data_IF_315273726163
#
_entry.id   IF_315273726163
#
_cell.length_a   1.000
_cell.length_b   1.000
_cell.length_c   1.000
_cell.angle_alpha   90.00
_cell.angle_beta   90.00
_cell.angle_gamma   90.00
#
_symmetry.space_group_name_H-M   'P 1'
#
loop_
_entity.id
_entity.type
_entity.pdbx_description
1 polymer ?
#
# COMPACT_ATOMS: atom_id res chain seq x y z
N UNK A 1 -2.74 12.69 17.66
CA UNK A 1 -4.04 13.28 18.28
C UNK A 1 -4.43 13.04 19.15
N UNK A 2 -4.16 11.57 19.86
CA UNK A 2 -4.11 11.14 21.35
C UNK A 2 -4.07 12.12 22.02
N UNK A 3 -2.53 12.61 21.94
CA UNK A 3 -1.61 13.73 22.78
C UNK A 3 -2.91 15.35 23.16
N UNK A 4 -3.72 15.54 22.13
CA UNK A 4 -3.98 16.58 22.62
C UNK A 4 -5.28 16.21 23.80
N UNK A 5 -5.91 15.32 24.33
CA UNK A 5 -7.02 14.61 25.11
C UNK A 5 -5.97 14.66 26.23
N UNK A 6 -4.61 14.62 26.87
CA UNK A 6 -3.69 14.54 28.02
C UNK A 6 -2.86 15.82 28.37
N UNK A 7 -3.02 16.53 27.29
CA UNK A 7 -1.95 18.25 27.12
C UNK A 7 -2.45 19.28 27.99
N UNK A 8 -1.83 19.06 29.01
CA UNK A 8 -2.37 20.33 30.16
C UNK A 8 -3.00 19.44 31.62
N UNK A 9 -3.71 18.10 31.01
CA UNK A 9 -3.98 17.95 32.25
C UNK A 9 -3.20 17.45 33.36
N UNK A 10 -3.56 18.49 34.64
CA UNK A 10 -2.90 18.20 36.10
C UNK A 10 -3.09 16.88 36.58
N UNK A 11 -1.90 15.64 37.13
CA UNK A 11 -2.09 15.03 37.70
C UNK A 11 -0.92 13.76 37.01
N UNK A 12 -0.74 12.94 37.94
CA UNK A 12 0.16 11.55 37.70
C UNK A 12 -0.37 10.65 36.49
N UNK A 13 -2.25 11.18 36.51
CA UNK A 13 -2.82 10.55 35.17
C UNK A 13 -3.10 10.95 34.25
N UNK A 14 -2.40 12.27 33.87
CA UNK A 14 -2.23 12.52 32.51
C UNK A 14 -0.97 12.28 32.38
N UNK A 15 0.18 12.19 32.75
CA UNK A 15 1.56 12.15 33.02
C UNK A 15 1.66 10.60 32.29
N UNK A 16 0.99 9.75 33.26
CA UNK A 16 1.24 8.53 32.56
C UNK A 16 0.15 8.32 31.14
N UNK A 17 -1.09 8.96 31.13
CA UNK A 17 -1.62 8.58 29.81
C UNK A 17 -0.87 9.41 28.64
N UNK A 18 -0.21 10.14 28.83
CA UNK A 18 0.55 11.17 27.56
C UNK A 18 2.23 9.73 27.23
N UNK A 19 2.74 9.30 28.63
CA UNK A 19 3.43 8.29 27.94
C UNK A 19 3.09 6.71 27.04
N UNK A 20 1.99 6.57 27.80
CA UNK A 20 1.32 5.10 26.89
C UNK A 20 0.94 5.86 25.50
N UNK A 21 0.22 6.94 25.23
CA UNK A 21 -0.55 7.36 23.71
C UNK A 21 1.00 7.68 22.78
N UNK A 22 2.40 8.09 23.72
CA UNK A 22 3.15 8.40 22.78
C UNK A 22 4.25 7.06 22.10
N UNK A 23 4.00 6.26 23.72
CA UNK A 23 5.12 4.89 23.59
C UNK A 23 4.10 4.10 22.35
N UNK A 24 2.92 3.88 22.19
CA UNK A 24 2.13 3.38 21.59
C UNK A 24 2.17 3.92 20.12
N UNK A 25 2.16 5.20 19.84
CA UNK A 25 1.92 5.89 18.98
C UNK A 25 3.38 5.20 18.07
N UNK A 26 5.00 5.85 18.59
CA UNK A 26 5.67 5.23 18.17
C UNK A 26 6.27 3.97 17.06
N UNK A 27 5.29 3.32 18.05
CA UNK A 27 5.47 1.84 18.01
C UNK A 27 4.91 1.35 16.70
N UNK A 28 3.21 1.94 16.57
CA UNK A 28 2.18 1.69 15.93
C UNK A 28 2.98 2.28 14.56
N UNK A 29 3.37 3.32 14.59
CA UNK A 29 4.23 3.50 13.02
C UNK A 29 5.30 3.30 12.90
N UNK A 30 6.12 3.12 13.25
CA UNK A 30 7.38 1.92 12.73
C UNK A 30 6.91 0.49 12.43
N UNK A 31 5.98 0.01 13.35
CA UNK A 31 5.32 -1.15 12.83
C UNK A 31 4.43 -1.40 11.39
N UNK A 32 3.67 -0.16 11.23
CA UNK A 32 3.31 0.35 10.11
C UNK A 32 3.68 -0.10 8.72
N UNK A 33 4.99 0.74 8.58
CA UNK A 33 5.81 0.79 7.85
C UNK A 33 6.79 0.01 7.52
N UNK A 34 7.00 -0.78 8.75
CA UNK A 34 7.50 -2.38 8.32
C UNK A 34 5.94 -3.37 7.54
N UNK A 35 5.23 -2.99 7.86
CA UNK A 35 3.95 -4.00 7.48
C UNK A 35 3.57 -3.38 6.19
N UNK A 36 3.87 -2.33 5.45
CA UNK A 36 4.11 -2.01 4.43
C UNK A 36 5.29 -2.47 3.33
N UNK A 37 6.13 -2.49 3.91
CA UNK A 37 7.36 -3.17 3.38
C UNK A 37 7.32 -4.41 2.95
N UNK A 38 6.53 -5.47 4.00
CA UNK A 38 6.92 -6.68 3.71
C UNK A 38 5.52 -7.19 3.05
N UNK A 39 4.12 -6.23 2.90
CA UNK A 39 3.06 -5.90 1.84
C UNK A 39 3.91 -6.14 0.28
N UNK A 40 4.45 -4.52 0.03
CA UNK A 40 5.16 -4.31 -0.65
C UNK A 40 6.25 -5.48 -1.71
N UNK A 41 7.22 -6.01 -0.61
CA UNK A 41 8.28 -6.87 -0.88
C UNK A 41 7.30 -8.28 -1.51
N UNK A 42 6.62 -8.26 -1.08
CA UNK A 42 5.52 -9.75 -1.41
C UNK A 42 4.93 -9.44 -2.31
N UNK A 43 3.80 -8.35 -2.80
CA UNK A 43 3.32 -8.13 -4.14
C UNK A 43 4.45 -8.07 -5.25
N UNK A 44 6.00 -7.70 -4.83
CA UNK A 44 7.42 -7.81 -5.94
C UNK A 44 7.47 -8.68 -6.15
N UNK A 45 7.14 -9.88 -5.36
CA UNK A 45 7.95 -11.22 -5.48
C UNK A 45 9.50 -11.37 -5.22
N UNK A 46 9.89 -10.53 -4.19
CA UNK A 46 11.19 -10.38 -3.79
C UNK A 46 11.80 -11.40 -3.35
N UNK A 47 12.92 -11.81 -3.23
CA UNK A 47 13.80 -12.61 -2.79
C UNK A 47 14.36 -12.42 -1.11
N UNK A 48 13.66 -11.15 -0.64
CA UNK A 48 14.44 -10.53 0.44
C UNK A 48 13.36 -11.57 1.47
N UNK A 49 11.98 -12.04 1.38
CA UNK A 49 11.08 -12.32 2.04
C UNK A 49 11.35 -13.90 2.19
N UNK A 50 12.23 -14.82 1.31
CA UNK A 50 12.23 -16.35 1.48
C UNK A 50 13.18 -16.86 1.75
N UNK A 51 14.13 -16.33 2.51
CA UNK A 51 14.75 -16.74 3.31
C UNK A 51 14.87 -15.87 4.45
N UNK A 52 14.60 -16.98 6.18
CA UNK A 52 14.35 -16.95 7.35
C UNK A 52 15.03 -16.35 7.65
N UNK A 53 16.39 -15.71 7.73
CA UNK A 53 17.71 -15.06 8.25
C UNK A 53 17.46 -13.58 7.63
N UNK A 54 17.11 -13.49 6.27
CA UNK A 54 17.13 -11.97 5.53
C UNK A 54 15.76 -11.14 6.40
N UNK A 55 14.47 -12.17 6.57
CA UNK A 55 13.55 -11.80 7.22
C UNK A 55 14.34 -10.98 9.07
N UNK A 56 14.13 -11.91 9.44
CA UNK A 56 15.38 -11.56 10.64
C UNK A 56 15.76 -10.08 10.56
N UNK A 57 16.78 -9.99 9.70
CA UNK A 57 17.72 -9.12 9.68
C UNK A 57 17.12 -7.99 9.21
N UNK A 58 16.15 -7.77 8.49
CA UNK A 58 14.99 -6.64 7.67
C UNK A 58 14.42 -6.16 9.24
N UNK A 59 13.81 -6.95 9.94
CA UNK A 59 12.95 -6.71 11.40
C UNK A 59 13.53 -5.89 11.85
N UNK A 60 14.98 -6.29 12.66
CA UNK A 60 16.13 -5.84 13.35
C UNK A 60 15.37 -4.30 13.66
N UNK A 61 15.60 -3.58 12.13
CA UNK A 61 15.16 -1.95 12.74
C UNK A 61 13.95 -1.51 13.43
N UNK A 62 12.86 -1.90 13.06
CA UNK A 62 11.88 -2.07 13.11
C UNK A 62 11.52 -2.74 14.90
N UNK A 63 11.89 -3.88 15.51
CA UNK A 63 12.27 -3.78 16.87
C UNK A 63 13.05 -2.91 17.57
N UNK A 64 14.00 -2.36 17.34
CA UNK A 64 15.25 -1.46 17.80
C UNK A 64 14.00 -0.23 18.20
N UNK A 65 13.25 0.38 17.47
CA UNK A 65 12.93 1.55 17.71
C UNK A 65 11.19 0.95 18.38
N UNK A 66 10.63 0.02 18.32
CA UNK A 66 9.90 -0.64 19.38
C UNK A 66 10.55 -0.41 20.79
N UNK A 67 11.27 -1.09 20.50
CA UNK A 67 12.50 -1.42 22.71
C UNK A 67 12.81 -0.04 22.59
N UNK A 68 13.21 0.54 21.81
CA UNK A 68 13.66 2.31 22.08
C UNK A 68 12.35 2.79 22.73
N UNK A 69 11.51 3.05 22.24
CA UNK A 69 10.09 3.45 22.48
C UNK A 69 9.91 2.93 23.86
N UNK A 70 9.85 1.82 24.33
CA UNK A 70 9.44 1.24 25.61
C UNK A 70 10.51 1.68 26.50
N UNK A 71 11.87 1.24 25.99
CA UNK A 71 12.53 1.89 27.36
C UNK A 71 12.78 2.96 27.23
N UNK A 72 11.98 4.39 26.64
CA UNK A 72 12.62 5.78 26.58
C UNK A 72 11.76 6.16 27.89
N UNK A 73 10.90 5.59 28.52
CA UNK A 73 10.78 5.94 30.11
C UNK A 73 11.87 6.20 31.45
N UNK A 74 12.39 5.13 31.03
CA UNK A 74 14.05 4.94 31.80
C UNK A 74 15.29 5.50 30.80
N UNK A 75 15.11 5.53 29.97
CA UNK A 75 16.37 5.83 28.88
C UNK A 75 16.15 7.34 28.29
N UNK A 76 15.10 8.21 28.38
CA UNK A 76 14.38 9.11 27.80
C UNK A 76 15.41 9.19 26.41
N UNK A 77 15.30 8.51 25.62
CA UNK A 77 16.11 7.90 24.41
C UNK A 77 15.49 8.45 22.99
N UNK A 78 14.18 8.67 22.82
CA UNK A 78 13.17 8.99 21.86
C UNK A 78 12.43 9.91 22.24
N UNK A 79 11.82 10.00 23.70
CA UNK A 79 11.05 11.44 24.22
C UNK A 79 11.20 11.18 25.63
N UNK A 80 10.83 12.64 26.31
CA UNK A 80 10.45 12.74 27.58
C UNK A 80 9.49 13.30 28.15
N UNK A 81 8.54 13.06 28.79
CA UNK A 81 7.69 14.00 29.47
C UNK A 81 8.29 14.54 30.68
N UNK A 82 8.24 16.08 30.93
CA UNK A 82 8.75 16.42 32.34
C UNK A 82 7.48 16.56 33.35
N UNK A 83 8.00 17.28 34.41
CA UNK A 83 7.09 17.44 35.79
C UNK A 83 5.93 18.12 35.41
N UNK A 84 5.49 18.68 34.02
CA UNK A 84 4.59 19.77 33.65
C UNK A 84 4.04 19.31 33.00
N UNK A 85 4.23 17.75 32.36
CA UNK A 85 3.54 17.18 31.23
C UNK A 85 4.04 17.25 29.94
N UNK A 86 4.43 18.17 29.85
CA UNK A 86 4.82 18.84 28.56
C UNK A 86 5.92 17.55 27.56
N UNK A 87 6.26 17.60 26.45
CA UNK A 87 6.63 16.55 25.93
C UNK A 87 8.08 17.33 24.82
N UNK A 88 9.36 16.30 25.22
CA UNK A 88 10.46 16.88 24.99
C UNK A 88 11.16 15.75 23.94
N UNK A 89 11.58 16.04 22.85
CA UNK A 89 12.08 15.44 21.61
C UNK A 89 13.91 14.88 22.23
N UNK A 90 14.51 13.87 22.29
CA UNK A 90 15.66 13.30 22.70
C UNK A 90 16.33 13.32 21.51
N UNK A 91 17.51 12.60 22.01
CA UNK A 91 18.62 12.35 20.64
C UNK A 91 18.68 11.67 20.04
N UNK A 92 17.98 10.33 20.46
CA UNK A 92 17.48 9.17 19.53
C UNK A 92 15.97 9.44 18.39
N UNK A 93 15.49 10.42 19.16
CA UNK A 93 14.20 10.51 18.01
C UNK A 93 14.41 10.53 16.56
N UNK A 94 15.33 11.06 16.03
CA UNK A 94 15.42 10.80 14.57
C UNK A 94 15.43 9.14 13.95
N UNK A 95 15.83 8.15 15.00
CA UNK A 95 15.74 7.02 14.24
C UNK A 95 14.76 6.59 13.91
N UNK A 96 13.75 7.01 14.67
CA UNK A 96 12.21 6.21 14.29
C UNK A 96 11.65 6.62 12.67
N UNK A 97 11.82 8.26 12.18
CA UNK A 97 11.95 8.05 11.00
C UNK A 97 12.11 8.31 10.25
N UNK A 98 13.73 7.88 9.96
CA UNK A 98 14.86 7.73 9.22
C UNK A 98 14.51 5.96 9.19
N UNK A 99 14.35 4.96 10.13
CA UNK A 99 14.17 3.81 10.05
C UNK A 99 12.71 3.62 8.99
N UNK A 100 11.60 4.33 8.95
CA UNK A 100 10.48 4.42 8.20
C UNK A 100 10.75 4.58 6.74
N UNK A 101 11.08 5.80 6.40
CA UNK A 101 11.88 6.38 5.42
C UNK A 101 12.75 5.45 4.66
N UNK A 102 13.58 4.38 5.00
CA UNK A 102 14.38 3.76 4.32
C UNK A 102 13.67 3.08 3.74
N UNK A 103 12.76 2.47 4.82
CA UNK A 103 11.60 1.70 4.29
C UNK A 103 10.62 1.25 3.03
N UNK A 104 9.81 2.56 3.35
CA UNK A 104 9.29 3.51 2.28
C UNK A 104 10.37 3.73 0.63
N UNK A 105 11.54 3.91 0.80
CA UNK A 105 12.47 4.60 -0.18
C UNK A 105 12.86 3.25 -0.99
N UNK A 106 13.32 2.37 0.37
CA UNK A 106 13.70 0.93 -0.93
C UNK A 106 12.90 0.46 -1.39
N UNK A 107 11.32 0.28 -0.85
CA UNK A 107 10.17 -0.53 -1.76
C UNK A 107 9.70 0.27 -2.72
N UNK A 108 9.31 1.79 -2.87
CA UNK A 108 9.45 2.78 -4.07
C UNK A 108 10.49 2.77 -5.45
N UNK A 109 11.78 2.31 -4.60
CA UNK A 109 12.88 2.06 -5.73
C UNK A 109 13.14 0.73 -6.49
N UNK A 110 12.72 -0.14 -5.66
CA UNK A 110 12.61 -1.78 -5.94
C UNK A 110 11.22 -1.65 -6.73
N UNK A 111 10.42 -0.90 -6.76
CA UNK A 111 8.77 -1.39 -7.28
C UNK A 111 9.19 -0.16 -9.07
N UNK A 112 9.86 0.70 -8.43
CA UNK A 112 10.15 1.82 -10.02
C UNK A 112 11.06 0.68 -10.97
N UNK A 113 12.11 -0.13 -10.30
CA UNK A 113 13.14 -1.22 -11.34
C UNK A 113 12.32 -2.15 -11.91
N UNK A 114 11.29 -2.60 -11.14
CA UNK A 114 10.23 -3.68 -11.30
C UNK A 114 9.56 -3.28 -12.16
N UNK A 115 8.53 -2.00 -12.06
CA UNK A 115 7.72 -1.63 -12.98
C UNK A 115 8.36 -1.63 -14.85
N UNK A 116 9.74 -1.33 -14.68
CA UNK A 116 10.48 -1.30 -16.30
C UNK A 116 10.50 -2.83 -16.41
N UNK A 117 10.21 -3.78 -16.11
CA UNK A 117 11.31 -5.30 -16.00
C UNK A 117 10.05 -6.14 -16.50
N UNK A 118 8.47 -5.48 -16.01
CA UNK A 118 7.43 -6.70 -16.27
C UNK A 118 6.55 -5.90 -17.86
N UNK A 119 6.25 -6.78 -18.40
CA UNK A 119 5.48 -6.69 -19.76
C UNK A 119 4.35 -6.66 -19.34
N UNK A 120 3.78 -7.29 -18.28
CA UNK A 120 2.52 -7.37 -17.95
C UNK A 120 2.23 -5.83 -17.82
N UNK A 121 0.94 -5.50 -18.23
CA UNK A 121 0.44 -3.75 -18.11
C UNK A 121 -0.08 -3.57 -16.46
N UNK A 122 -0.47 -4.53 -16.30
CA UNK A 122 -1.46 -5.15 -14.82
C UNK A 122 -0.28 -4.50 -13.97
N UNK A 123 0.40 -5.36 -14.07
CA UNK A 123 1.75 -5.68 -12.58
C UNK A 123 2.20 -4.24 -12.69
N UNK A 124 2.47 -3.51 -14.05
CA UNK A 124 3.50 -2.61 -14.25
C UNK A 124 2.34 -1.14 -13.74
N UNK A 125 1.18 -1.55 -13.84
CA UNK A 125 0.25 -0.48 -13.33
C UNK A 125 0.84 -0.57 -12.01
N UNK A 126 0.30 -1.86 -11.10
CA UNK A 126 0.96 -1.67 -9.77
C UNK A 126 2.25 -0.78 -9.14
N UNK A 127 3.07 -1.75 -10.05
CA UNK A 127 4.00 -1.46 -9.48
C UNK A 127 4.58 -0.22 -9.46
N UNK A 128 4.00 0.73 -10.60
CA UNK A 128 4.29 2.02 -10.86
C UNK A 128 3.41 3.09 -9.54
N UNK A 129 2.18 2.26 -8.91
CA UNK A 129 1.72 3.07 -7.59
C UNK A 129 2.64 2.62 -6.55
N UNK A 130 3.33 1.56 -6.06
CA UNK A 130 4.00 1.33 -5.26
C UNK A 130 5.09 2.21 -5.36
N UNK A 131 5.54 2.38 -6.39
CA UNK A 131 6.79 3.33 -6.96
C UNK A 131 6.65 4.82 -6.73
N UNK A 132 5.24 4.71 -6.78
CA UNK A 132 4.78 7.20 -6.47
C UNK A 132 4.04 6.88 -5.46
N UNK A 133 4.34 5.49 -4.05
CA UNK A 133 3.19 5.61 -2.54
C UNK A 133 4.44 6.48 -1.62
N UNK A 134 5.35 6.87 -2.33
CA UNK A 134 6.15 7.38 -1.28
C UNK A 134 6.39 9.13 -1.25
N UNK A 135 5.71 9.33 -2.85
CA UNK A 135 5.97 11.07 -3.03
C UNK A 135 4.05 11.55 -2.15
N UNK A 136 3.54 11.40 -2.15
CA UNK A 136 2.28 12.28 -1.42
C UNK A 136 3.09 12.19 0.11
N UNK A 137 3.36 10.92 0.79
CA UNK A 137 3.75 10.49 2.19
C UNK A 137 4.89 11.72 2.22
N UNK A 138 6.33 11.97 1.16
CA UNK A 138 7.05 12.70 1.35
C UNK A 138 6.61 14.37 1.60
N UNK A 139 6.18 14.27 0.44
CA UNK A 139 5.39 16.01 0.71
C UNK A 139 4.72 16.29 1.71
N UNK A 140 3.70 15.07 1.99
CA UNK A 140 2.83 15.52 3.27
C UNK A 140 4.05 15.91 4.64
N UNK A 141 5.27 15.19 4.32
CA UNK A 141 5.92 15.37 5.54
C UNK A 141 6.59 16.59 5.33
N UNK A 142 7.20 16.94 4.52
CA UNK A 142 8.09 18.21 4.16
C UNK A 142 6.87 19.77 4.55
N UNK A 143 5.84 19.07 4.36
CA UNK A 143 4.15 20.73 4.39
C UNK A 143 4.56 20.71 5.98
N UNK A 144 4.53 19.18 6.77
CA UNK A 144 4.69 18.97 8.22
C UNK A 144 5.53 20.12 8.90
N UNK A 145 7.32 19.88 7.97
CA UNK A 145 8.29 20.48 8.72
C UNK A 145 8.26 21.76 8.96
N UNK A 146 7.33 22.41 7.26
CA UNK A 146 7.38 23.89 6.84
C UNK A 146 6.25 24.74 8.05
N UNK A 147 5.19 24.31 7.82
CA UNK A 147 4.25 24.77 8.58
C UNK A 147 3.54 23.95 9.76
N UNK A 148 4.14 23.15 10.58
CA UNK A 148 3.75 22.94 11.69
C UNK A 148 2.23 22.18 11.24
N UNK A 149 1.96 21.27 10.77
CA UNK A 149 0.45 21.05 10.34
C UNK A 149 0.49 19.74 10.19
N UNK A 150 -0.15 18.52 10.61
CA UNK A 150 0.14 17.27 10.41
C UNK A 150 0.50 16.42 8.75
N UNK A 151 0.96 17.33 8.10
CA UNK A 151 0.45 16.64 6.33
C UNK A 151 1.25 14.95 5.95
N UNK A 152 1.99 14.30 7.16
CA UNK A 152 2.36 13.24 6.32
C UNK A 152 1.44 11.90 7.00
N UNK A 153 0.12 12.54 7.71
CA UNK A 153 -0.69 11.41 7.52
C UNK A 153 -1.92 11.98 6.49
N UNK A 154 -1.76 12.77 6.03
CA UNK A 154 -2.40 13.34 5.32
C UNK A 154 -2.20 12.68 3.77
N UNK A 155 -0.71 12.74 3.66
CA UNK A 155 -0.19 12.20 2.51
C UNK A 155 -0.17 10.51 2.83
N UNK A 156 0.59 10.13 3.56
CA UNK A 156 0.48 8.31 3.27
C UNK A 156 -1.42 7.78 3.64
N UNK A 157 -2.15 8.65 3.49
CA UNK A 157 -3.62 8.48 3.87
C UNK A 157 -4.52 8.78 2.05
N UNK A 158 -3.20 9.26 1.50
CA UNK A 158 -3.98 9.94 -0.20
C UNK A 158 -2.81 8.52 -0.74
N UNK A 159 -2.13 8.36 -0.45
CA UNK A 159 -1.31 7.28 -0.88
C UNK A 159 -2.01 6.00 -0.57
N UNK A 160 -2.72 5.70 0.25
CA UNK A 160 -3.17 3.92 0.92
C UNK A 160 -4.49 4.28 -0.28
N UNK A 161 -5.43 5.07 -0.11
CA UNK A 161 -6.71 5.50 -1.21
C UNK A 161 -6.10 5.43 -2.51
N UNK A 162 -5.38 6.00 -3.18
CA UNK A 162 -4.94 5.48 -4.70
C UNK A 162 -4.11 4.46 -4.97
N UNK A 163 -3.90 3.65 -4.19
CA UNK A 163 -3.09 1.94 -3.81
C UNK A 163 -4.18 1.31 -4.17
N UNK A 164 -5.54 1.79 -2.77
CA UNK A 164 -6.57 1.04 -2.98
C UNK A 164 -7.80 0.51 -4.18
N UNK A 165 -7.94 1.96 -4.85
CA UNK A 165 -8.70 2.29 -5.60
C UNK A 165 -7.79 1.41 -7.17
N UNK A 166 -6.93 1.58 -7.27
CA UNK A 166 -6.30 0.85 -8.50
C UNK A 166 -6.49 -0.76 -8.05
N UNK A 167 -5.98 -1.21 -6.83
CA UNK A 167 -6.35 -2.41 -6.66
C UNK A 167 -7.82 -2.81 -6.63
N UNK A 168 -8.52 -2.21 -6.26
CA UNK A 168 -10.08 -2.23 -6.88
C UNK A 168 -10.78 -2.43 -8.27
N UNK A 169 -10.34 -1.41 -9.17
CA UNK A 169 -10.07 -1.56 -10.35
C UNK A 169 -9.61 -2.58 -10.99
N UNK A 170 -8.67 -3.59 -10.39
CA UNK A 170 -8.01 -4.33 -10.65
C UNK A 170 -8.92 -6.11 -11.21
N UNK A 171 -9.38 -5.40 -9.30
CA UNK A 171 -10.60 -7.02 -9.04
C UNK A 171 -11.86 -6.63 -10.04
N UNK A 172 -12.33 -5.53 -10.45
CA UNK A 172 -13.68 -5.51 -11.23
C UNK A 172 -13.26 -5.61 -12.51
N UNK A 173 -11.72 -5.56 -13.08
CA UNK A 173 -12.00 -5.45 -14.31
C UNK A 173 -12.04 -6.98 -14.80
N UNK A 174 -12.09 -7.96 -13.91
CA UNK A 174 -12.34 -9.24 -14.36
C UNK A 174 -14.10 -9.28 -14.44
N UNK A 175 -14.60 -9.73 -15.33
CA UNK A 175 -16.12 -10.34 -15.31
C UNK A 175 -16.44 -11.55 -14.64
N UNK A 176 -17.13 -11.46 -13.34
CA UNK A 176 -17.18 -12.81 -12.19
C UNK A 176 -17.78 -13.72 -12.88
N UNK A 177 -18.80 -13.42 -13.99
CA UNK A 177 -19.27 -14.75 -14.23
C UNK A 177 -18.82 -15.78 -14.98
N UNK A 178 -17.36 -15.20 -15.87
CA UNK A 178 -16.69 -16.02 -17.09
C UNK A 178 -14.98 -16.09 -16.52
N UNK A 179 -14.84 -15.41 -15.89
CA UNK A 179 -13.35 -15.24 -15.26
C UNK A 179 -12.22 -14.47 -15.95
N UNK A 180 -12.74 -14.10 -17.28
CA UNK A 180 -12.57 -13.15 -18.45
C UNK A 180 -12.31 -11.82 -18.47
N UNK A 181 -11.10 -11.17 -18.89
CA UNK A 181 -10.95 -9.51 -18.79
C UNK A 181 -12.19 -8.75 -18.87
N UNK A 182 -12.78 -8.03 -18.34
CA UNK A 182 -14.22 -7.44 -18.70
C UNK A 182 -13.54 -6.57 -20.24
N UNK A 183 -14.78 -5.51 -20.54
CA UNK A 183 -14.93 -4.70 -22.04
C UNK A 183 -13.42 -3.70 -21.56
N UNK A 184 -13.32 -2.81 -20.17
CA UNK A 184 -12.53 -1.82 -20.03
C UNK A 184 -11.26 -2.59 -20.18
N UNK A 185 -11.14 -3.63 -19.65
CA UNK A 185 -10.02 -4.28 -19.26
C UNK A 185 -8.80 -4.80 -21.33
N UNK A 186 -10.17 -4.99 -22.03
CA UNK A 186 -9.92 -5.36 -23.38
C UNK A 186 -9.72 -4.02 -24.05
N UNK A 187 -10.44 -2.60 -23.84
CA UNK A 187 -9.96 -1.41 -24.43
C UNK A 187 -8.64 -0.92 -23.88
N UNK A 188 -8.36 -1.13 -22.39
CA UNK A 188 -6.97 -0.86 -21.96
C UNK A 188 -5.96 -1.55 -22.88
N UNK A 189 -6.00 -2.56 -22.89
CA UNK A 189 -5.28 -3.59 -23.72
C UNK A 189 -5.14 -3.04 -24.78
N UNK A 190 -5.72 -3.04 -25.94
CA UNK A 190 -5.85 -2.61 -27.33
C UNK A 190 -4.93 -0.91 -27.30
N UNK A 191 -5.51 -0.48 -26.44
CA UNK A 191 -4.91 1.46 -26.33
C UNK A 191 -3.27 1.46 -26.26
N UNK A 192 -3.15 0.30 -25.67
CA UNK A 192 -1.65 -0.05 -24.97
C UNK A 192 -0.87 -0.51 -26.58
N UNK A 193 -1.77 -1.38 -26.90
CA UNK A 193 -0.72 -2.12 -28.16
C UNK A 193 -0.59 -1.19 -29.21
N UNK A 194 -1.55 -0.22 -29.32
CA UNK A 194 -1.21 1.25 -30.54
C UNK A 194 -0.44 1.76 -30.39
N UNK A 195 -0.10 2.31 -28.75
CA UNK A 195 0.75 3.33 -28.15
C UNK A 195 2.17 3.07 -27.87
N UNK A 196 2.27 1.65 -28.15
CA UNK A 196 3.97 1.25 -28.29
C UNK A 196 4.10 1.06 -30.03
N UNK A 197 4.43 1.95 -30.40
CA UNK A 197 4.91 2.08 -31.90
C UNK A 197 5.85 1.05 -32.39
N UNK A 198 6.71 0.24 -31.56
CA UNK A 198 7.53 -0.60 -32.12
C UNK A 198 6.62 -2.25 -32.46
N UNK A 199 5.41 -2.44 -32.06
CA UNK A 199 4.60 -3.85 -32.90
C UNK A 199 4.50 -3.32 -33.82
N UNK A 200 5.48 -3.95 -34.88
CA UNK A 200 5.74 -4.22 -36.58
C UNK A 200 5.15 -5.04 -37.28
N UNK A 201 4.56 -6.05 -36.08
CA UNK A 201 3.42 -7.46 -36.17
C UNK A 201 1.64 -6.64 -36.19
N UNK A 202 1.56 -7.90 -37.23
CA UNK A 202 -0.46 -7.39 -37.22
C UNK A 202 -1.01 -8.22 -36.26
N UNK A 203 -1.92 -7.12 -36.05
CA UNK A 203 -2.73 -7.53 -34.71
C UNK A 203 -4.04 -8.36 -35.05
N UNK A 204 -4.41 -8.97 -34.89
CA UNK A 204 -5.82 -9.81 -35.29
C UNK A 204 -6.53 -9.65 -34.37
N UNK A 205 -8.07 -9.55 -34.37
CA UNK A 205 -8.71 -9.83 -33.29
C UNK A 205 -9.93 -10.03 -33.60
N UNK A 206 -10.54 -11.59 -32.98
CA UNK A 206 -11.39 -12.43 -33.01
C UNK A 206 -12.42 -11.33 -31.63
N UNK A 207 -13.85 -11.33 -32.37
CA UNK A 207 -14.90 -11.16 -31.95
C UNK A 207 -16.51 -12.13 -32.48
N UNK A 208 -16.97 -12.71 -31.17
CA UNK A 208 -17.40 -13.76 -31.30
C UNK A 208 -19.21 -13.49 -30.46
N UNK A 209 -19.91 -13.43 -30.93
CA UNK A 209 -21.51 -13.40 -30.31
C UNK A 209 -21.95 -14.76 -30.35
N UNK A 210 -23.14 -15.00 -29.17
CA UNK A 210 -23.73 -15.95 -28.95
C UNK A 210 -25.35 -16.00 -29.44
N UNK A 211 -25.58 -16.69 -30.51
CA UNK A 211 -26.39 -16.30 -31.72
C UNK A 211 -27.33 -17.25 -30.31
N UNK A 212 -29.12 -16.20 -30.68
CA UNK A 212 -29.87 -17.09 -29.98
C UNK A 212 -30.34 -16.82 -28.23
N UNK A 213 -29.01 -16.18 -27.21
CA UNK A 213 -29.07 -16.39 -25.65
C UNK A 213 -30.06 -15.76 -25.23
N UNK A 214 -30.78 -14.49 -25.53
CA UNK A 214 -32.16 -13.90 -25.39
C UNK A 214 -32.93 -14.80 -25.27
N UNK A 215 -33.03 -16.41 -26.39
CA UNK A 215 -34.32 -17.23 -26.16
C UNK A 215 -33.81 -18.79 -24.50
N UNK A 216 -32.67 -18.86 -24.65
CA UNK A 216 -32.20 -19.53 -23.76
C UNK A 216 -32.63 -18.55 -22.28
N UNK A 217 -32.43 -17.19 -22.40
CA UNK A 217 -32.51 -16.38 -20.80
C UNK A 217 -33.91 -16.26 -20.84
N UNK A 218 -35.11 -16.38 -21.56
CA UNK A 218 -36.30 -16.18 -21.68
C UNK A 218 -36.70 -17.74 -21.65
N UNK A 219 -36.61 -19.07 -21.63
CA UNK A 219 -37.32 -20.05 -21.74
C UNK A 219 -36.31 -20.83 -20.52
N UNK A 220 -35.39 -20.73 -20.10
CA UNK A 220 -34.57 -21.84 -18.73
C UNK A 220 -34.25 -21.07 -17.55
N UNK A 221 -34.54 -19.39 -18.12
CA UNK A 221 -34.10 -18.22 -16.70
C UNK A 221 -32.68 -17.92 -17.22
N UNK A 222 -32.22 -16.81 -15.97
CA UNK A 222 -30.94 -16.08 -16.13
C UNK A 222 -30.15 -17.74 -15.43
N UNK A 223 -30.11 -18.41 -14.79
CA UNK A 223 -29.44 -19.18 -13.65
C UNK A 223 -28.98 -20.13 -15.42
N UNK A 224 -29.75 -20.67 -15.77
CA UNK A 224 -29.09 -21.72 -17.06
C UNK A 224 -28.78 -20.42 -18.45
N UNK A 225 -28.80 -19.33 -19.30
CA UNK A 225 -28.15 -18.99 -19.54
C UNK A 225 -26.66 -18.44 -19.35
N UNK A 226 -26.36 -18.19 -17.63
CA UNK A 226 -25.19 -18.47 -17.15
C UNK A 226 -23.96 -19.21 -17.43
N UNK A 227 -25.07 -20.73 -16.60
CA UNK A 227 -24.69 -21.67 -17.31
C UNK A 227 -24.11 -22.27 -19.02
N UNK A 228 -24.92 -21.87 -19.63
CA UNK A 228 -24.80 -22.07 -21.34
C UNK A 228 -23.27 -21.04 -21.54
N UNK A 229 -23.59 -19.67 -21.12
CA UNK A 229 -22.30 -18.62 -21.25
C UNK A 229 -20.87 -19.30 -20.93
N UNK A 230 -21.13 -20.23 -19.67
CA UNK A 230 -19.50 -20.35 -18.97
C UNK A 230 -19.45 -21.48 -19.98
N UNK A 231 -20.19 -22.56 -20.78
CA UNK A 231 -19.77 -24.13 -21.30
C UNK A 231 -18.96 -23.43 -22.36
N UNK A 232 -19.69 -22.28 -22.74
CA UNK A 232 -19.30 -21.75 -24.40
C UNK A 232 -17.95 -21.22 -24.36
N UNK A 233 -17.27 -20.63 -22.89
CA UNK A 233 -16.05 -20.67 -22.70
C UNK A 233 -15.17 -21.41 -22.13
N UNK A 234 -15.39 -22.81 -22.03
CA UNK A 234 -14.50 -24.11 -22.01
C UNK A 234 -14.52 -24.90 -23.48
N UNK A 235 -15.51 -24.78 -24.17
CA UNK A 235 -15.23 -25.10 -25.46
C UNK A 235 -13.93 -24.51 -26.02
N UNK A 236 -13.47 -23.57 -25.72
CA UNK A 236 -12.21 -22.89 -26.60
C UNK A 236 -11.33 -22.44 -25.13
#
# INVERSE_FOLDING_TARGET
MIWTLSDGVDGTLGIATNWISNVVSFSLFAIAFFIWFIYSETVQGSRLLTARYKVALVTLPTVLVVVLAFTSCWTHALFYIDAQGVYHRCFAYMIQPIVSYCYVIHTSLHAFVQSRRVESLQKKAIYRTLAFFAIPALVGGTFQVVFSVPGLCVGIMISMLLLYIVCQEQLISTDPLTGLNNRNRFETYMLSLFSNADHTGDVYLLMMDADGFKQINDRYGHVEGDRAQRCLLVVW
#
